data_IF_987386979852
#
_entry.id   IF_987386979852
#
_cell.length_a   1.000
_cell.length_b   1.000
_cell.length_c   1.000
_cell.angle_alpha   90.00
_cell.angle_beta   90.00
_cell.angle_gamma   90.00
#
_symmetry.space_group_name_H-M   'P 1'
#
loop_
_entity.id
_entity.type
_entity.pdbx_description
1 polymer ?
#
# COMPACT_ATOMS: atom_id res chain seq x y z
N UNK A 1 10.17 -15.12 6.63
CA UNK A 1 9.78 -14.46 5.47
C UNK A 1 10.38 -13.02 5.15
N UNK A 2 11.29 -13.28 3.92
CA UNK A 2 11.88 -11.90 3.65
C UNK A 2 10.97 -10.88 2.91
N UNK A 3 10.32 -9.89 3.50
CA UNK A 3 9.97 -8.36 3.13
C UNK A 3 10.83 -8.21 1.99
N UNK A 4 10.20 -8.19 0.50
CA UNK A 4 11.14 -7.42 -0.37
C UNK A 4 10.94 -6.25 -0.37
N UNK A 5 12.05 -5.40 0.34
CA UNK A 5 12.33 -4.11 0.79
C UNK A 5 12.96 -3.15 -0.60
N UNK A 6 12.38 -3.85 -1.93
CA UNK A 6 12.36 -2.55 -2.68
C UNK A 6 11.78 -1.58 -2.88
N UNK A 7 12.59 -0.36 -2.51
CA UNK A 7 12.30 0.59 -2.77
C UNK A 7 10.99 1.32 -3.52
N UNK A 8 10.13 2.20 -2.79
CA UNK A 8 9.06 2.92 -3.51
C UNK A 8 9.19 3.38 -4.90
N UNK A 9 8.83 3.29 -6.18
CA UNK A 9 9.35 3.95 -7.11
C UNK A 9 9.59 5.22 -6.63
N UNK A 10 9.57 6.53 -7.72
CA UNK A 10 9.48 7.89 -7.71
C UNK A 10 8.04 8.16 -8.07
N UNK A 11 7.17 9.11 -6.93
CA UNK A 11 6.03 9.28 -7.10
C UNK A 11 6.25 11.04 -6.72
N UNK A 12 5.14 11.69 -6.70
CA UNK A 12 4.48 12.87 -6.46
C UNK A 12 3.41 12.74 -5.14
N UNK A 13 4.66 12.82 -3.88
CA UNK A 13 4.38 12.72 -2.26
C UNK A 13 2.86 13.30 -1.95
N UNK A 14 2.15 14.84 -3.03
CA UNK A 14 0.92 15.28 -2.85
C UNK A 14 -0.03 14.60 -3.62
N UNK A 15 -0.06 13.57 -4.03
CA UNK A 15 -1.10 13.61 -5.09
C UNK A 15 -0.74 11.47 -5.31
N UNK A 16 -0.07 11.05 -4.47
CA UNK A 16 0.32 9.40 -4.25
C UNK A 16 -0.46 9.06 -2.80
N UNK A 17 -1.03 8.18 -2.82
CA UNK A 17 -1.78 7.17 -1.94
C UNK A 17 -1.48 5.75 -1.96
N UNK A 18 -1.74 4.95 -0.49
CA UNK A 18 -1.48 3.55 -0.17
C UNK A 18 -3.32 2.85 -0.23
N UNK A 19 -3.58 2.54 -1.05
CA UNK A 19 -4.76 1.68 -1.50
C UNK A 19 -4.70 0.22 -0.71
N UNK A 20 -5.00 -0.05 0.34
CA UNK A 20 -5.41 -1.07 1.44
C UNK A 20 -6.19 -1.81 1.16
N UNK A 21 -6.11 -3.20 0.89
CA UNK A 21 -7.67 -3.99 0.21
C UNK A 21 -7.11 -5.65 0.88
N UNK A 22 -8.13 -6.07 1.22
CA UNK A 22 -8.25 -7.64 1.72
C UNK A 22 -8.31 -8.70 0.45
N UNK A 23 -7.32 -9.15 0.05
CA UNK A 23 -7.08 -10.43 -0.06
C UNK A 23 -7.21 -11.91 0.06
N UNK A 24 -8.19 -12.61 0.78
CA UNK A 24 -8.65 -13.35 0.93
C UNK A 24 -7.89 -13.27 2.67
N UNK A 25 -5.99 -14.02 2.96
CA UNK A 25 -6.12 -13.96 4.44
C UNK A 25 -4.75 -13.09 4.01
N UNK A 26 -4.20 -11.98 3.39
CA UNK A 26 -3.38 -10.99 2.83
C UNK A 26 -3.68 -9.58 3.08
N UNK A 27 -3.13 -8.85 2.97
CA UNK A 27 -3.81 -7.31 2.85
C UNK A 27 -2.78 -6.78 2.09
N UNK A 28 -3.09 -6.18 0.85
CA UNK A 28 -2.58 -5.68 -0.39
C UNK A 28 -2.51 -4.53 0.00
N UNK A 29 -1.18 -3.79 -0.46
CA UNK A 29 -1.04 -2.46 -0.40
C UNK A 29 -0.68 -2.35 -2.08
N UNK A 30 -1.54 -1.13 -2.42
CA UNK A 30 -0.77 -0.39 -4.42
C UNK A 30 -0.65 1.04 -3.86
N UNK A 31 0.28 1.09 -4.38
CA UNK A 31 0.47 2.65 -4.77
C UNK A 31 -0.25 3.13 -5.64
N UNK A 32 -0.84 4.35 -4.99
CA UNK A 32 -1.83 4.82 -6.89
C UNK A 32 -0.72 6.20 -6.58
N UNK A 33 -0.59 6.73 -7.71
CA UNK A 33 -0.21 8.47 -7.86
C UNK A 33 -0.82 8.54 -9.75
N UNK A 34 -1.33 9.79 -8.89
CA UNK A 34 -1.64 10.63 -10.49
C UNK A 34 -2.56 9.33 -11.72
N UNK A 35 -3.12 8.78 -10.97
CA UNK A 35 -4.05 7.38 -12.22
C UNK A 35 -3.30 6.19 -12.41
N UNK A 36 -1.78 5.92 -11.89
CA UNK A 36 -0.93 4.87 -12.27
C UNK A 36 -0.45 4.09 -10.77
N UNK A 37 -1.29 2.65 -11.16
CA UNK A 37 -1.31 1.73 -10.37
C UNK A 37 0.09 1.29 -10.23
N UNK A 38 1.25 1.17 -8.97
CA UNK A 38 2.45 0.35 -9.04
C UNK A 38 1.91 -0.86 -8.31
N UNK A 39 3.57 -1.63 -8.82
CA UNK A 39 3.14 -3.44 -8.14
C UNK A 39 3.08 -2.79 -6.40
N UNK A 40 1.99 -4.47 -6.42
CA UNK A 40 1.23 -4.52 -5.01
C UNK A 40 2.37 -5.00 -4.36
N UNK A 41 2.44 -5.22 -3.03
CA UNK A 41 3.40 -5.16 -1.68
C UNK A 41 2.17 -6.21 -1.02
N UNK A 42 2.31 -7.17 -0.72
CA UNK A 42 1.53 -7.93 0.14
C UNK A 42 2.09 -8.10 1.43
N UNK A 43 1.12 -8.07 2.62
CA UNK A 43 1.90 -8.11 4.10
C UNK A 43 0.16 -9.03 4.46
N UNK A 44 0.75 -9.88 5.77
CA UNK A 44 -0.11 -10.58 6.56
C UNK A 44 -0.94 -9.74 7.19
N UNK A 45 -0.96 -8.59 8.39
CA UNK A 45 -1.81 -7.93 8.35
C UNK A 45 -1.64 -6.48 7.95
N UNK A 46 -3.21 -5.98 8.37
CA UNK A 46 -2.97 -4.81 8.01
C UNK A 46 -2.44 -3.51 8.48
N UNK A 47 -1.86 -3.92 9.61
CA UNK A 47 -0.68 -2.83 10.17
C UNK A 47 0.30 -2.70 9.68
N UNK A 48 1.15 -3.85 8.80
CA UNK A 48 2.59 -3.64 8.42
C UNK A 48 1.81 -3.16 7.57
N UNK A 49 0.90 -2.82 6.56
CA UNK A 49 0.20 -2.15 5.45
C UNK A 49 0.37 -1.09 5.91
N UNK A 50 -0.02 -0.25 6.20
CA UNK A 50 -0.23 1.09 7.26
C UNK A 50 1.25 1.81 7.65
N UNK A 51 2.24 0.80 8.59
CA UNK A 51 3.68 1.24 8.60
C UNK A 51 4.07 1.31 7.54
N UNK A 52 3.86 1.05 6.23
CA UNK A 52 4.54 1.01 5.20
C UNK A 52 4.19 2.17 4.54
N UNK A 53 2.94 2.47 4.85
CA UNK A 53 2.49 3.78 4.42
C UNK A 53 3.02 5.18 5.28
N UNK A 54 3.09 5.00 6.66
CA UNK A 54 4.13 6.02 7.27
C UNK A 54 4.90 6.03 7.30
N UNK A 55 5.65 4.81 7.05
CA UNK A 55 7.32 4.58 6.43
C UNK A 55 7.64 5.52 5.26
N UNK A 56 6.35 5.94 4.34
CA UNK A 56 7.30 6.76 3.05
C UNK A 56 5.84 7.90 3.22
N UNK A 57 5.63 8.41 4.29
CA UNK A 57 5.15 9.43 4.26
C UNK A 57 3.40 9.54 3.63
N UNK A 58 2.62 8.83 3.29
CA UNK A 58 1.35 8.51 2.12
C UNK A 58 0.77 8.26 2.72
N UNK A 59 -0.47 8.80 2.84
CA UNK A 59 -2.04 8.54 2.93
C UNK A 59 -2.11 7.09 2.52
N UNK A 60 -3.38 6.60 3.03
CA UNK A 60 -3.48 5.80 2.81
C UNK A 60 -5.47 5.21 2.87
N UNK A 61 -5.90 4.37 1.60
CA UNK A 61 -7.54 4.23 1.79
C UNK A 61 -7.32 2.37 1.81
N UNK A 62 -9.02 2.46 2.55
CA UNK A 62 -9.42 1.23 2.51
C UNK A 62 -9.94 0.66 1.42
N UNK A 63 -9.85 0.17 0.42
CA UNK A 63 -10.51 -0.18 -0.74
C UNK A 63 -11.22 -1.92 -0.15
N UNK A 64 -12.42 -1.87 -0.60
CA UNK A 64 -13.11 -3.42 -0.11
C UNK A 64 -13.38 -4.05 1.20
N UNK A 65 -13.75 -2.74 2.15
CA UNK A 65 -14.18 -2.87 3.61
C UNK A 65 -15.87 -3.06 3.10
N UNK A 66 -16.05 -4.40 2.91
CA UNK A 66 -17.47 -4.47 3.11
C UNK A 66 -18.14 -4.40 4.74
N UNK A 67 -19.08 -3.52 4.30
CA UNK A 67 -19.51 -3.52 5.66
C UNK A 67 -19.93 -4.69 6.53
#
# INVERSE_FOLDING_TARGET
MTMNNKPLPPHDKHTAYIEISKAGSKFLCVLLDSSTRHPVRSFNTKRECQKFAAAHQLDFVLVGGAK
#
